data_IF_827529373709
#
_entry.id   IF_827529373709
#
_cell.length_a   1.000
_cell.length_b   1.000
_cell.length_c   1.000
_cell.angle_alpha   90.00
_cell.angle_beta   90.00
_cell.angle_gamma   90.00
#
_symmetry.space_group_name_H-M   'P 1'
#
loop_
_entity.id
_entity.type
_entity.pdbx_description
1 polymer ?
#
# COMPACT_ATOMS: atom_id res chain seq x y z
N UNK A 1 -3.02 19.66 -0.27
CA UNK A 1 -1.79 19.67 0.00
C UNK A 1 -0.92 20.05 -1.20
N UNK A 2 -0.17 21.02 -1.11
CA UNK A 2 1.05 21.46 -2.33
C UNK A 2 2.21 20.21 -2.56
N UNK A 3 2.76 19.98 -3.58
CA UNK A 3 3.80 18.86 -3.39
C UNK A 3 4.29 19.00 -5.18
N UNK A 4 5.12 19.88 -5.17
CA UNK A 4 5.82 20.58 -6.40
C UNK A 4 4.94 21.08 -7.21
N UNK A 5 4.51 22.06 -7.06
CA UNK A 5 3.16 22.75 -7.59
C UNK A 5 2.05 22.39 -7.94
N UNK A 6 1.90 20.84 -7.94
CA UNK A 6 0.71 19.90 -7.71
C UNK A 6 -0.08 20.09 -6.53
N UNK A 7 -1.42 19.77 -6.82
CA UNK A 7 -2.53 19.86 -5.45
C UNK A 7 -2.74 17.90 -5.61
N UNK A 8 -2.74 17.70 -4.52
CA UNK A 8 -3.08 16.03 -3.93
C UNK A 8 -3.75 16.75 -2.69
N UNK A 9 -4.89 15.47 -2.59
CA UNK A 9 -5.50 14.82 -1.29
C UNK A 9 -4.14 14.14 -0.80
N UNK A 10 -4.74 14.07 0.35
CA UNK A 10 -4.18 12.59 1.64
C UNK A 10 -4.34 11.73 0.95
N UNK A 11 -5.76 11.51 1.01
CA UNK A 11 -6.52 10.39 -0.06
C UNK A 11 -6.22 9.43 -0.83
N UNK A 12 -5.70 10.63 -2.03
CA UNK A 12 -5.27 10.02 -3.31
C UNK A 12 -4.22 9.64 -3.56
N UNK A 13 -2.95 10.53 -2.61
CA UNK A 13 -1.45 9.68 -2.20
C UNK A 13 -1.49 8.41 -1.87
N UNK A 14 -1.82 8.13 -0.57
CA UNK A 14 -2.54 6.42 -0.20
C UNK A 14 -3.63 6.18 -0.67
N UNK A 15 -4.20 6.58 -1.81
CA UNK A 15 -4.27 5.42 -2.72
C UNK A 15 -3.66 4.91 -3.23
N UNK A 16 -3.10 6.02 -4.46
CA UNK A 16 -1.65 5.73 -5.17
C UNK A 16 -0.51 4.54 -4.63
N UNK A 17 -0.33 5.42 -3.29
CA UNK A 17 0.89 3.98 -2.81
C UNK A 17 0.05 2.72 -2.39
N UNK A 18 -0.80 2.19 -1.99
CA UNK A 18 -1.75 1.33 -1.40
C UNK A 18 -1.91 0.61 -2.89
N UNK A 19 -2.25 1.08 -3.73
CA UNK A 19 -2.04 0.31 -5.52
C UNK A 19 -0.76 -0.03 -5.81
N UNK A 20 -0.03 0.93 -5.80
CA UNK A 20 1.67 0.52 -6.11
C UNK A 20 2.46 -0.38 -5.23
N UNK A 21 1.56 -0.52 -4.03
CA UNK A 21 2.51 -1.71 -3.76
C UNK A 21 2.94 -3.33 -4.31
N UNK A 22 4.12 -3.27 -4.18
CA UNK A 22 4.41 -4.96 -4.83
C UNK A 22 5.84 -5.36 -4.06
N UNK A 23 5.77 -6.37 -4.93
CA UNK A 23 7.01 -7.46 -4.34
C UNK A 23 8.25 -6.65 -4.68
N UNK A 24 9.23 -6.97 -4.18
CA UNK A 24 10.82 -6.23 -4.43
C UNK A 24 11.97 -7.14 -4.65
N UNK A 25 11.36 -8.58 -4.55
CA UNK A 25 12.23 -9.72 -4.72
C UNK A 25 11.51 -11.24 -5.56
N UNK A 26 11.84 -12.45 -5.54
CA UNK A 26 12.13 -13.20 -6.39
C UNK A 26 10.36 -13.99 -5.44
N UNK A 27 10.20 -14.01 -4.03
CA UNK A 27 9.41 -15.02 -3.38
C UNK A 27 8.09 -13.64 -3.12
N UNK A 28 6.48 -14.65 -3.35
CA UNK A 28 5.56 -13.96 -3.44
C UNK A 28 5.38 -13.73 -2.00
N UNK A 29 4.83 -12.53 -1.77
CA UNK A 29 4.58 -12.19 -0.58
C UNK A 29 3.30 -11.86 -0.27
N UNK A 30 1.96 -11.74 0.86
CA UNK A 30 0.93 -11.62 0.49
C UNK A 30 0.95 -9.93 0.88
N UNK A 31 0.05 -9.16 0.06
CA UNK A 31 -0.28 -7.75 -0.23
C UNK A 31 -0.10 -7.01 1.57
N UNK A 32 -0.48 -7.73 2.37
CA UNK A 32 -0.08 -6.91 3.59
C UNK A 32 0.75 -7.06 4.28
N UNK A 33 1.75 -8.06 4.40
CA UNK A 33 3.51 -8.00 4.32
C UNK A 33 4.17 -7.08 3.71
N UNK A 34 3.98 -6.38 2.31
CA UNK A 34 4.32 -5.57 1.77
C UNK A 34 3.83 -4.13 2.22
N UNK A 35 2.60 -3.96 2.82
CA UNK A 35 2.24 -3.06 3.02
C UNK A 35 2.80 -2.84 4.43
N UNK A 36 3.12 -3.58 5.44
CA UNK A 36 3.84 -3.23 6.49
C UNK A 36 5.44 -2.73 6.32
N UNK A 37 5.68 -3.17 5.41
CA UNK A 37 7.10 -2.39 5.13
C UNK A 37 7.55 -1.38 3.99
N UNK A 38 5.86 -0.60 3.48
CA UNK A 38 5.97 0.48 2.99
C UNK A 38 5.75 1.54 3.53
N UNK A 39 4.76 1.07 4.83
CA UNK A 39 4.30 2.36 5.38
C UNK A 39 4.63 2.09 7.23
N UNK A 40 5.63 1.25 7.42
CA UNK A 40 6.33 1.20 8.73
C UNK A 40 5.13 1.08 9.58
N UNK A 41 4.05 0.21 9.62
CA UNK A 41 3.09 -0.28 10.69
C UNK A 41 2.56 -1.19 10.92
N UNK A 42 1.69 -2.05 12.03
CA UNK A 42 1.45 -2.98 12.41
C UNK A 42 0.16 -3.62 10.98
N UNK A 43 0.47 -4.83 11.63
CA UNK A 43 -0.41 -5.77 9.86
C UNK A 43 -1.86 -5.32 10.66
N UNK A 44 -2.61 -5.15 11.56
CA UNK A 44 -3.97 -4.55 11.42
C UNK A 44 -3.74 -3.60 11.00
N UNK A 45 -3.22 -2.39 10.76
CA UNK A 45 -2.98 -0.83 10.03
C UNK A 45 -3.07 -1.41 8.87
N UNK A 46 -2.12 -2.37 8.12
CA UNK A 46 -1.76 -3.09 6.96
C UNK A 46 -3.21 -3.55 6.30
N UNK A 47 -3.68 -4.25 6.99
CA UNK A 47 -4.96 -5.13 6.67
C UNK A 47 -6.05 -3.56 6.19
N UNK A 48 -5.95 -2.61 7.43
CA UNK A 48 -7.27 -1.83 7.54
C UNK A 48 -6.93 -0.99 6.11
N UNK A 49 -5.71 -0.56 5.80
CA UNK A 49 -5.18 0.63 4.72
C UNK A 49 -6.01 -0.34 3.25
N UNK A 50 -5.37 -1.72 3.31
CA UNK A 50 -6.06 -2.49 2.19
C UNK A 50 -7.72 -2.33 1.67
N UNK A 51 -8.87 -2.83 2.76
CA UNK A 51 -9.24 -2.73 3.24
C UNK A 51 -10.21 -1.16 2.72
N UNK A 52 -9.76 -0.55 3.46
CA UNK A 52 -10.01 1.20 2.73
C UNK A 52 -10.20 1.40 1.35
N UNK A 53 -8.87 0.94 0.42
CA UNK A 53 -8.49 0.86 -0.86
C UNK A 53 -9.17 0.02 -1.51
N UNK A 54 -9.79 -0.64 -0.97
CA UNK A 54 -10.95 -1.82 -2.19
C UNK A 54 -9.82 -3.33 -2.72
N UNK A 55 -8.40 -3.08 -1.96
CA UNK A 55 -7.35 -4.28 -2.24
C UNK A 55 -7.62 -5.55 -1.14
N UNK A 56 -7.52 -6.59 -2.23
CA UNK A 56 -7.37 -7.65 -1.26
C UNK A 56 -5.76 -7.74 0.00
N UNK A 57 -5.64 -7.93 1.22
CA UNK A 57 -5.28 -8.09 1.73
C UNK A 57 -3.47 -9.23 1.65
N UNK A 58 -4.82 -10.68 1.31
CA UNK A 58 -4.09 -12.20 1.40
C UNK A 58 -3.18 -11.81 -0.02
N UNK A 59 -3.72 -10.92 -1.18
CA UNK A 59 -3.13 -11.36 -2.24
C UNK A 59 -1.63 -11.42 -2.37
N UNK A 60 -0.99 -12.50 -2.85
CA UNK A 60 0.10 -12.73 -2.66
C UNK A 60 0.82 -12.15 -4.29
N UNK A 61 1.27 -11.11 -3.99
CA UNK A 61 2.42 -10.18 -4.94
C UNK A 61 3.56 -10.71 -5.43
N UNK A 62 3.77 -10.33 -6.77
CA UNK A 62 5.18 -10.86 -7.02
C UNK A 62 5.21 -9.25 -7.77
N UNK A 63 6.77 -9.36 -8.19
CA UNK A 63 7.37 -8.32 -8.48
C UNK A 63 7.02 -8.18 -10.35
#
# INVERSE_FOLDING_TARGET
MTLSECEFTEDDLLSRAVRGVTGTGRQKRPRWALMTDVFLCGSGVAHALCRRFGVDPNEYLRK
#
